data_IF_695017627718
#
_entry.id   IF_695017627718
#
_cell.length_a   1.000
_cell.length_b   1.000
_cell.length_c   1.000
_cell.angle_alpha   90.00
_cell.angle_beta   90.00
_cell.angle_gamma   90.00
#
_symmetry.space_group_name_H-M   'P 1'
#
loop_
_entity.id
_entity.type
_entity.pdbx_description
1 polymer ?
#
# COMPACT_ATOMS: atom_id res chain seq x y z
N UNK A 1 -5.87 14.37 -5.63
CA UNK A 1 -4.51 14.57 -6.42
C UNK A 1 -3.90 13.11 -6.62
N UNK A 2 -2.89 12.66 -7.27
CA UNK A 2 -1.75 12.23 -7.38
C UNK A 2 -0.98 11.55 -5.90
N UNK A 3 -1.18 10.89 -5.69
CA UNK A 3 -0.73 10.35 -4.34
C UNK A 3 0.45 9.47 -3.66
N UNK A 4 2.01 9.23 -3.13
CA UNK A 4 2.54 8.10 -2.86
C UNK A 4 2.06 7.76 -1.21
N UNK A 5 1.69 6.21 -1.58
CA UNK A 5 1.44 5.77 -0.78
C UNK A 5 2.99 4.80 -0.40
N UNK A 6 3.43 4.92 1.10
CA UNK A 6 4.52 4.04 1.59
C UNK A 6 4.15 2.85 2.65
N UNK A 7 4.82 1.96 2.49
CA UNK A 7 4.37 0.22 3.33
C UNK A 7 4.75 1.48 4.73
N UNK A 8 4.11 0.36 5.72
CA UNK A 8 4.53 0.34 7.11
C UNK A 8 6.11 0.42 7.60
N UNK A 9 6.75 -0.46 7.26
CA UNK A 9 8.30 -0.78 7.56
C UNK A 9 9.16 0.14 6.59
N UNK A 10 8.53 0.98 5.66
CA UNK A 10 9.73 1.76 4.71
C UNK A 10 10.06 2.75 5.55
N UNK A 11 11.42 3.21 5.21
CA UNK A 11 12.23 4.59 5.61
C UNK A 11 12.20 5.45 4.84
N UNK A 12 11.24 6.76 5.06
CA UNK A 12 10.95 7.73 4.45
C UNK A 12 12.38 8.54 3.53
N UNK A 13 13.03 8.55 4.69
CA UNK A 13 14.37 9.24 4.22
C UNK A 13 15.04 8.70 3.43
N UNK A 14 15.10 7.77 3.27
CA UNK A 14 16.32 6.76 2.91
C UNK A 14 15.68 6.31 1.64
N UNK A 15 14.45 5.54 1.98
CA UNK A 15 13.86 5.27 0.24
C UNK A 15 13.60 6.00 -0.12
N UNK A 16 12.73 7.36 -0.36
CA UNK A 16 11.86 8.07 -0.95
C UNK A 16 12.68 9.63 -1.14
N UNK A 17 12.40 10.04 -2.18
CA UNK A 17 12.84 11.27 -3.04
C UNK A 17 11.48 12.46 -2.60
N UNK A 18 11.57 13.00 -1.15
CA UNK A 18 10.28 13.91 -0.60
C UNK A 18 10.79 14.79 -1.69
N UNK A 19 11.70 15.58 -1.84
CA UNK A 19 11.72 17.01 -2.84
C UNK A 19 11.24 16.71 -4.05
N UNK A 20 11.26 15.75 -4.60
CA UNK A 20 10.43 15.39 -6.05
C UNK A 20 8.85 14.78 -5.71
N UNK A 21 8.73 14.60 -4.36
CA UNK A 21 7.09 14.13 -4.02
C UNK A 21 7.00 15.59 -3.79
N UNK A 22 7.26 16.33 -3.45
CA UNK A 22 6.96 18.11 -3.16
C UNK A 22 6.35 18.84 -4.35
N UNK A 23 7.87 18.73 -5.32
CA UNK A 23 7.68 19.44 -6.41
C UNK A 23 6.99 19.29 -7.74
N UNK A 24 6.08 17.47 -7.63
CA UNK A 24 5.72 17.28 -8.44
C UNK A 24 4.26 17.21 -7.62
N UNK A 25 3.66 18.19 -6.79
CA UNK A 25 2.32 18.31 -6.05
C UNK A 25 1.91 17.18 -5.36
N UNK A 26 2.49 15.51 -5.30
CA UNK A 26 1.98 14.49 -5.07
C UNK A 26 1.70 14.42 -3.34
N UNK A 27 0.61 14.11 -3.17
CA UNK A 27 -0.08 13.89 -1.73
C UNK A 27 1.56 12.53 -1.44
N UNK A 28 1.96 12.37 0.28
CA UNK A 28 2.37 11.55 0.69
C UNK A 28 1.84 10.75 2.17
N UNK A 29 1.90 10.00 1.92
CA UNK A 29 0.86 8.92 3.46
C UNK A 29 1.69 7.58 3.58
N UNK A 30 1.63 7.17 4.59
CA UNK A 30 2.14 5.55 5.17
C UNK A 30 0.59 5.15 5.26
N UNK A 31 1.18 3.85 5.00
CA UNK A 31 -0.12 2.92 5.34
C UNK A 31 0.36 1.86 6.43
N UNK A 32 -0.57 1.08 7.27
CA UNK A 32 -0.84 0.32 7.93
C UNK A 32 -0.06 -1.35 7.23
N UNK A 33 -0.39 -1.63 6.46
CA UNK A 33 0.06 -2.77 5.77
C UNK A 33 1.81 -2.55 5.32
N UNK A 34 2.07 -3.42 5.12
CA UNK A 34 3.47 -3.70 4.45
C UNK A 34 3.80 -3.62 3.04
N UNK A 35 4.88 -3.81 2.37
CA UNK A 35 5.04 -3.82 0.58
C UNK A 35 6.03 -2.33 0.73
N UNK A 36 5.94 -2.21 -0.33
CA UNK A 36 6.54 -0.77 -1.06
C UNK A 36 5.99 0.55 -1.83
N UNK A 37 6.37 1.25 -1.99
CA UNK A 37 5.68 2.51 -2.27
C UNK A 37 5.00 2.47 -3.44
N UNK A 38 4.47 2.70 -3.47
CA UNK A 38 3.15 3.17 -4.85
C UNK A 38 2.19 4.18 -4.67
N UNK A 39 3.05 4.64 -6.37
CA UNK A 39 2.01 5.96 -6.60
C UNK A 39 0.77 5.56 -7.53
N UNK A 40 -0.14 6.25 -6.81
CA UNK A 40 -1.79 6.04 -6.70
C UNK A 40 -2.46 7.77 -7.81
N UNK A 41 -2.91 7.69 -8.88
CA UNK A 41 -3.05 8.49 -10.33
C UNK A 41 -4.42 8.36 -10.52
N UNK A 42 -4.54 7.22 -11.54
CA UNK A 42 -5.45 6.78 -12.53
C UNK A 42 -5.75 5.84 -12.37
N UNK A 43 -5.33 4.86 -11.19
CA UNK A 43 -6.10 3.32 -10.74
C UNK A 43 -7.25 3.27 -9.74
N UNK A 44 -7.40 2.00 -9.72
CA UNK A 44 -8.45 1.30 -9.26
C UNK A 44 -7.61 0.34 -7.90
N UNK A 45 -7.65 1.60 -6.66
CA UNK A 45 -7.59 0.76 -5.44
C UNK A 45 -8.69 0.14 -4.35
N UNK A 46 -8.92 -1.29 -4.51
CA UNK A 46 -9.21 -1.71 -3.40
C UNK A 46 -8.42 -2.57 -2.46
N UNK A 47 -9.78 -2.81 -1.19
CA UNK A 47 -9.75 -3.46 0.25
C UNK A 47 -10.41 -4.34 0.29
N UNK A 48 -10.34 -5.94 0.65
CA UNK A 48 -11.29 -6.55 1.00
C UNK A 48 -11.25 -7.06 2.05
N UNK A 49 -12.19 -7.21 3.47
CA UNK A 49 -11.75 -7.73 4.58
C UNK A 49 -12.92 -8.89 4.80
N UNK A 50 -12.39 -9.96 4.98
CA UNK A 50 -12.65 -11.23 5.19
C UNK A 50 -12.39 -11.84 6.88
N UNK A 51 -13.82 -11.67 7.76
CA UNK A 51 -12.98 -12.50 8.83
C UNK A 51 -12.32 -13.92 8.37
N UNK A 52 -11.06 -14.18 9.21
CA UNK A 52 -10.90 -15.97 9.55
C UNK A 52 -11.38 -17.18 9.68
N UNK A 53 -13.14 -16.86 10.12
CA UNK A 53 -13.21 -17.91 9.87
C UNK A 53 -14.35 -18.64 8.89
N UNK A 54 -14.28 -17.55 7.60
CA UNK A 54 -14.79 -17.71 6.72
C UNK A 54 -14.66 -19.03 5.90
N UNK A 55 -15.40 -19.91 5.65
CA UNK A 55 -15.71 -20.93 4.88
C UNK A 55 -14.61 -21.37 3.92
N UNK A 56 -14.26 -19.99 2.79
CA UNK A 56 -13.45 -20.08 1.69
C UNK A 56 -12.22 -19.42 1.89
N UNK A 57 -11.70 -19.12 3.17
CA UNK A 57 -10.94 -18.12 3.90
C UNK A 57 -9.51 -19.23 3.73
N UNK A 58 -8.14 -18.94 3.16
CA UNK A 58 -7.09 -20.02 3.75
C UNK A 58 -6.82 -19.33 4.85
N UNK A 59 -6.18 -20.42 5.47
CA UNK A 59 -5.24 -20.13 6.70
C UNK A 59 -4.05 -19.35 6.83
N UNK A 60 -3.82 -19.67 5.68
CA UNK A 60 -2.05 -18.67 5.31
C UNK A 60 -2.50 -17.41 4.67
N UNK A 61 -1.52 -16.71 4.84
CA UNK A 61 -1.40 -15.03 4.34
C UNK A 61 -0.94 -15.51 2.83
N UNK A 62 0.18 -16.58 2.30
CA UNK A 62 0.34 -16.98 1.29
C UNK A 62 -0.55 -17.46 -0.03
N UNK A 63 -1.57 -18.30 1.35
CA UNK A 63 -2.76 -18.79 -0.15
C UNK A 63 -3.69 -17.72 -0.25
N UNK A 64 -3.77 -17.00 0.67
CA UNK A 64 -4.66 -15.92 0.78
C UNK A 64 -4.68 -14.92 -0.90
N UNK A 65 -3.49 -15.04 -1.03
CA UNK A 65 -2.88 -13.90 -1.89
C UNK A 65 -3.52 -14.97 -3.52
N UNK A 66 -3.67 -16.15 -3.66
CA UNK A 66 -3.90 -17.24 -4.82
C UNK A 66 -5.56 -17.14 -5.33
N UNK A 67 -6.32 -16.46 -4.09
CA UNK A 67 -7.80 -16.76 -4.42
C UNK A 67 -8.54 -15.80 -4.88
#
# INVERSE_FOLDING_TARGET
PATLSIGYFQRLQKEIDIDKVKEKGFGLVRRQTGGRGVLHDKELTYSVIVPESHPNMPSTVTEAYRV
#
